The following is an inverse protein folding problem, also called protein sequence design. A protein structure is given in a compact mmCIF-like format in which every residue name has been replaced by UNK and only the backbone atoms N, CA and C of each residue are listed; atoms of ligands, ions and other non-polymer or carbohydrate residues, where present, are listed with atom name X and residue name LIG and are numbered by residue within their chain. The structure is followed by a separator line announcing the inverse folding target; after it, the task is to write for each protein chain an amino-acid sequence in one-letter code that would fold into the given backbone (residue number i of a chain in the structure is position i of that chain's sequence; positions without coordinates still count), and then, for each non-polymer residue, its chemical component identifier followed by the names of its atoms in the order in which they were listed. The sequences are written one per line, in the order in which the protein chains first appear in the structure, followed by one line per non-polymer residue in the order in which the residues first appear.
data_IF_140200971771
#
_entry.id   IF_140200971771
#
_cell.length_a   1.000
_cell.length_b   1.000
_cell.length_c   1.000
_cell.angle_alpha   90.00
_cell.angle_beta   90.00
_cell.angle_gamma   90.00
#
_symmetry.space_group_name_H-M   'P 1'
#
loop_
_entity.id
_entity.type
_entity.pdbx_description
1 polymer ?
#
# COMPACT_ATOMS: atom_id res chain seq x y z
N UNK A 1 7.91 -34.22 72.03
CA UNK A 1 7.63 -34.52 70.68
C UNK A 1 9.25 -35.07 70.30
N UNK A 2 9.70 -36.07 69.32
CA UNK A 2 11.18 -36.71 69.93
C UNK A 2 11.68 -36.11 68.20
N UNK A 3 13.22 -35.63 68.14
CA UNK A 3 13.89 -35.32 66.86
C UNK A 3 13.17 -35.44 65.65
N UNK A 4 12.95 -36.90 65.28
CA UNK A 4 12.51 -37.19 64.31
C UNK A 4 11.34 -36.67 63.78
N UNK A 5 10.32 -37.03 65.00
CA UNK A 5 9.17 -36.44 64.80
C UNK A 5 8.93 -34.68 63.90
N UNK A 6 10.33 -34.56 64.72
CA UNK A 6 10.19 -32.87 64.18
C UNK A 6 10.96 -32.57 63.13
N UNK A 7 11.89 -33.24 62.63
CA UNK A 7 12.58 -33.75 60.90
C UNK A 7 11.19 -34.23 60.16
N UNK A 8 10.68 -34.85 60.52
CA UNK A 8 9.29 -35.04 59.25
C UNK A 8 8.48 -33.76 59.28
N UNK A 9 8.07 -33.74 60.24
CA UNK A 9 7.07 -32.03 60.22
C UNK A 9 7.80 -31.24 59.08
N UNK A 10 8.65 -31.29 59.31
CA UNK A 10 9.80 -30.08 58.62
C UNK A 10 9.87 -30.23 56.84
N UNK A 11 10.06 -31.96 56.63
CA UNK A 11 10.11 -32.41 55.41
C UNK A 11 8.79 -32.03 54.66
N UNK A 12 7.86 -32.44 55.13
CA UNK A 12 6.07 -32.55 54.85
C UNK A 12 6.06 -30.73 54.42
N UNK A 13 6.71 -30.34 55.60
CA UNK A 13 5.80 -28.51 55.18
C UNK A 13 6.72 -28.22 53.82
N UNK A 14 8.12 -28.42 54.08
CA UNK A 14 9.02 -27.90 52.45
C UNK A 14 8.42 -28.42 51.43
N UNK A 15 7.98 -29.90 51.27
CA UNK A 15 7.48 -30.53 50.54
C UNK A 15 6.25 -30.19 49.90
N UNK A 16 5.48 -29.70 50.50
CA UNK A 16 4.26 -28.86 50.72
C UNK A 16 4.02 -27.85 50.01
N UNK A 17 5.16 -26.56 50.21
CA UNK A 17 5.77 -25.61 49.80
C UNK A 17 6.14 -25.56 48.50
N UNK A 18 6.95 -26.51 48.20
CA UNK A 18 7.33 -27.01 47.31
C UNK A 18 6.25 -27.55 45.72
N UNK A 19 5.42 -28.08 46.17
CA UNK A 19 4.42 -28.77 45.40
C UNK A 19 3.28 -26.77 45.11
N UNK A 20 2.99 -26.09 46.01
CA UNK A 20 2.38 -25.31 45.74
C UNK A 20 3.33 -23.54 45.02
N UNK A 21 4.09 -23.67 45.21
CA UNK A 21 5.13 -23.03 44.54
C UNK A 21 4.96 -23.77 43.02
N UNK A 22 4.79 -24.91 42.55
CA UNK A 22 4.84 -25.51 41.33
C UNK A 22 4.17 -24.68 40.41
N UNK A 23 2.96 -25.33 41.27
CA UNK A 23 1.12 -24.76 40.84
C UNK A 23 1.27 -23.45 40.47
N UNK A 24 1.25 -22.26 41.27
CA UNK A 24 1.21 -21.42 41.25
C UNK A 24 2.37 -20.79 39.93
N UNK A 25 3.30 -21.41 39.52
CA UNK A 25 4.18 -21.12 38.71
C UNK A 25 3.08 -21.55 37.41
N UNK A 26 2.24 -23.11 37.06
CA UNK A 26 1.72 -23.52 36.16
C UNK A 26 0.62 -22.56 36.21
N UNK A 27 -0.07 -22.22 36.82
CA UNK A 27 -1.17 -21.25 36.75
C UNK A 27 -0.63 -20.16 36.17
N UNK A 28 0.52 -19.00 36.49
CA UNK A 28 1.22 -17.95 35.84
C UNK A 28 1.18 -18.18 34.08
N UNK A 29 2.05 -19.33 34.25
CA UNK A 29 2.43 -19.39 32.75
C UNK A 29 1.18 -20.48 31.65
N UNK A 30 0.39 -20.57 32.10
CA UNK A 30 -0.94 -20.62 31.08
C UNK A 30 -1.72 -19.33 31.19
N UNK A 31 -1.72 -18.55 32.56
CA UNK A 31 -2.06 -17.08 32.36
C UNK A 31 -1.50 -16.48 31.29
N UNK A 32 -0.24 -16.15 31.49
CA UNK A 32 0.58 -15.48 30.76
C UNK A 32 0.34 -16.12 28.94
N UNK A 33 0.74 -17.36 29.10
CA UNK A 33 0.20 -17.79 27.26
C UNK A 33 -1.14 -17.42 26.67
N UNK A 34 -1.94 -17.14 27.54
CA UNK A 34 -3.75 -16.89 27.17
C UNK A 34 -3.39 -15.53 26.58
N UNK A 35 -2.73 -14.58 27.73
CA UNK A 35 -2.53 -13.60 27.35
C UNK A 35 -1.58 -12.83 25.76
N UNK A 36 -0.47 -14.03 25.98
CA UNK A 36 0.40 -13.91 25.01
C UNK A 36 -0.30 -13.70 23.59
N UNK A 37 -1.58 -14.86 23.61
CA UNK A 37 -2.50 -15.31 22.50
C UNK A 37 -3.53 -14.51 22.53
N UNK A 38 -4.01 -13.65 22.93
CA UNK A 38 -5.04 -12.33 22.49
C UNK A 38 -3.93 -11.27 22.34
N UNK A 39 -2.90 -10.65 22.85
CA UNK A 39 -2.16 -9.61 22.41
C UNK A 39 -2.35 -10.26 21.12
N UNK A 40 -1.22 -10.94 20.83
CA UNK A 40 -0.87 -11.82 19.18
C UNK A 40 -2.04 -11.31 18.34
N UNK A 41 -2.88 -11.89 18.49
CA UNK A 41 -4.22 -12.25 17.76
C UNK A 41 -4.87 -10.19 17.85
N UNK A 42 -4.56 -9.45 18.58
CA UNK A 42 -4.97 -7.94 18.73
C UNK A 42 -4.08 -7.15 17.71
N UNK A 43 -2.63 -7.33 17.91
CA UNK A 43 -1.50 -6.63 17.07
C UNK A 43 -1.44 -7.22 15.32
N UNK A 44 -1.96 -8.75 15.29
CA UNK A 44 -2.36 -8.51 13.78
C UNK A 44 -3.55 -7.96 13.21
N UNK A 45 -4.68 -8.16 14.02
CA UNK A 45 -5.62 -7.40 13.45
C UNK A 45 -4.94 -5.39 13.33
N UNK A 46 -4.56 -5.20 14.45
CA UNK A 46 -4.23 -4.08 14.22
C UNK A 46 -3.01 -3.67 13.02
N UNK A 47 -2.02 -4.34 12.93
CA UNK A 47 -1.18 -4.41 11.72
C UNK A 47 -1.55 -4.42 10.54
N UNK A 48 -3.08 -5.51 10.37
CA UNK A 48 -3.51 -5.31 9.22
C UNK A 48 -4.47 -3.71 8.46
N UNK A 49 -5.24 -3.26 9.76
CA UNK A 49 -5.74 -2.06 9.67
C UNK A 49 -5.15 -0.90 9.05
N UNK A 50 -4.03 -0.99 9.96
CA UNK A 50 -2.61 0.38 10.06
C UNK A 50 -2.32 0.05 8.54
N UNK A 51 -1.62 -1.17 7.92
CA UNK A 51 -0.87 -2.00 6.27
C UNK A 51 -2.29 -1.16 5.54
N UNK A 52 -3.68 -1.74 5.61
CA UNK A 52 -4.60 -0.91 4.94
C UNK A 52 -4.49 0.83 4.52
N UNK A 53 -4.56 1.31 5.57
CA UNK A 53 -4.57 3.00 5.51
C UNK A 53 -3.06 3.46 5.59
N UNK A 54 -1.77 2.59 5.76
CA UNK A 54 -0.83 3.08 5.22
C UNK A 54 -0.55 3.39 3.87
N UNK A 55 -1.57 2.23 3.21
CA UNK A 55 -1.27 1.94 1.28
C UNK A 55 -2.10 2.65 1.10
N UNK A 56 -3.31 3.27 1.80
CA UNK A 56 -3.84 4.56 1.04
C UNK A 56 -3.46 5.86 1.38
N UNK A 57 -3.23 6.38 2.38
CA UNK A 57 -2.06 7.41 2.45
C UNK A 57 -1.41 7.38 1.58
N UNK A 58 0.11 6.26 1.34
CA UNK A 58 1.05 6.73 0.07
C UNK A 58 0.14 6.91 -0.92
N UNK A 59 -1.23 6.33 -1.77
CA UNK A 59 -1.74 6.39 -2.73
C UNK A 59 -1.92 7.85 -2.87
N UNK A 60 -2.93 8.26 -1.73
CA UNK A 60 -3.37 9.79 -1.48
C UNK A 60 -2.39 9.99 -1.85
N UNK A 61 -1.18 10.02 -1.22
CA UNK A 61 0.26 11.63 -1.20
C UNK A 61 0.63 10.98 -2.72
N UNK A 62 0.84 10.12 -3.53
CA UNK A 62 1.32 10.01 -4.58
C UNK A 62 0.71 10.39 -5.45
N UNK A 63 -0.77 10.43 -5.54
CA UNK A 63 -1.62 10.65 -6.19
C UNK A 63 -1.76 12.67 -6.37
N UNK A 64 -1.52 13.16 -5.13
CA UNK A 64 -1.40 14.94 -4.45
C UNK A 64 0.20 15.47 -5.12
N UNK A 65 1.32 14.45 -5.34
CA UNK A 65 2.31 14.87 -6.01
C UNK A 65 2.65 15.04 -7.32
N UNK A 66 1.73 14.05 -8.08
CA UNK A 66 1.61 14.00 -9.47
C UNK A 66 0.42 15.48 -9.82
N UNK A 67 -0.36 15.46 -8.73
CA UNK A 67 -1.47 16.83 -9.51
C UNK A 67 -0.19 18.43 -8.87
N UNK A 68 0.38 18.33 -7.59
CA UNK A 68 1.25 19.57 -8.00
C UNK A 68 2.01 19.95 -8.54
N UNK A 69 2.48 18.57 -9.32
CA UNK A 69 4.14 18.68 -10.82
C UNK A 69 2.65 19.07 -11.81
N UNK A 70 1.55 18.49 -12.04
CA UNK A 70 1.13 18.98 -13.01
C UNK A 70 0.42 20.58 -12.95
N UNK A 71 0.24 20.77 -11.72
CA UNK A 71 -0.28 22.34 -11.72
C UNK A 71 1.00 23.33 -11.82
N UNK A 72 2.10 22.90 -11.21
CA UNK A 72 3.26 23.38 -11.65
C UNK A 72 4.14 23.79 -12.74
N UNK A 73 3.57 22.89 -13.99
CA UNK A 73 3.80 22.75 -15.07
C UNK A 73 2.84 23.56 -16.03
N UNK A 74 1.45 23.35 -15.47
CA UNK A 74 0.33 24.29 -15.97
C UNK A 74 0.58 26.21 -15.76
N UNK A 75 1.18 26.26 -14.09
CA UNK A 75 1.44 27.50 -14.01
C UNK A 75 2.55 28.24 -14.51
N UNK A 76 3.79 27.16 -15.11
CA UNK A 76 5.07 27.86 -15.56
C UNK A 76 4.61 28.95 -16.44
N UNK A 77 3.56 28.95 -17.60
CA UNK A 77 3.01 29.70 -18.38
C UNK A 77 4.14 29.02 -19.28
N UNK A 78 3.53 28.53 -20.57
CA UNK A 78 3.90 28.06 -21.83
C UNK A 78 5.26 28.97 -22.08
N UNK A 79 6.16 28.19 -22.24
CA UNK A 79 7.93 28.67 -22.85
C UNK A 79 8.18 29.30 -24.07
N UNK A 80 8.49 30.28 -24.35
CA UNK A 80 8.59 30.73 -25.80
C UNK A 80 9.63 29.77 -26.55
N UNK A 81 10.44 28.73 -25.86
CA UNK A 81 11.12 27.99 -26.57
C UNK A 81 10.35 26.54 -26.95
N UNK A 82 10.28 26.23 -28.66
CA UNK A 82 9.28 25.42 -29.12
C UNK A 82 10.18 23.88 -28.33
N UNK A 83 10.89 24.16 -27.89
CA UNK A 83 11.39 22.73 -27.28
C UNK A 83 11.13 21.93 -25.95
N UNK A 84 11.06 23.53 -25.03
CA UNK A 84 10.49 23.58 -23.70
C UNK A 84 9.04 23.14 -23.64
N UNK A 85 8.44 23.88 -24.42
CA UNK A 85 6.84 23.96 -24.59
C UNK A 85 6.40 22.46 -25.04
N UNK A 86 7.33 21.76 -26.05
CA UNK A 86 7.19 20.55 -26.13
C UNK A 86 7.30 18.70 -25.31
N UNK A 87 8.54 19.31 -24.27
CA UNK A 87 8.62 19.17 -22.90
C UNK A 87 7.53 19.15 -22.43
N UNK A 88 7.22 20.01 -21.66
CA UNK A 88 6.26 20.58 -20.89
C UNK A 88 4.92 19.90 -21.35
N UNK A 89 4.56 20.04 -22.36
CA UNK A 89 2.98 19.53 -23.40
C UNK A 89 3.21 17.93 -22.89
N UNK A 90 4.28 17.11 -23.13
CA UNK A 90 4.40 15.39 -23.13
C UNK A 90 4.47 15.36 -21.54
N UNK A 91 5.28 16.17 -20.51
CA UNK A 91 5.02 15.67 -19.13
C UNK A 91 3.82 16.29 -18.64
N UNK A 92 3.07 16.74 -19.09
CA UNK A 92 1.37 16.87 -18.60
C UNK A 92 0.60 16.43 -19.08
N UNK A 93 0.78 15.99 -20.47
CA UNK A 93 0.06 14.43 -20.54
C UNK A 93 0.71 13.48 -20.07
N UNK A 94 1.28 12.65 -19.25
CA UNK A 94 1.79 11.87 -18.96
C UNK A 94 1.17 11.65 -17.88
N UNK A 95 1.20 13.06 -17.11
CA UNK A 95 0.87 13.00 -15.92
C UNK A 95 -0.90 13.02 -15.77
N UNK A 96 -1.37 13.44 -16.43
CA UNK A 96 -2.96 13.40 -16.99
C UNK A 96 -3.28 11.68 -16.93
N UNK A 97 -2.37 10.98 -17.58
CA UNK A 97 -2.50 9.58 -18.09
C UNK A 97 -2.59 9.22 -16.94
N UNK A 98 -1.52 9.00 -15.94
CA UNK A 98 -0.86 8.85 -14.70
C UNK A 98 -1.52 8.85 -13.55
N UNK A 99 -2.46 10.27 -13.39
CA UNK A 99 -3.85 10.20 -12.55
C UNK A 99 -5.14 9.87 -13.28
N UNK A 100 -5.26 9.85 -14.22
CA UNK A 100 -6.84 8.98 -14.65
C UNK A 100 -7.61 9.49 -14.47
N UNK A 101 -8.70 9.01 -15.49
CA UNK A 101 -10.38 9.64 -15.31
C UNK A 101 -11.21 10.04 -14.25
N UNK A 102 -10.56 9.27 -12.88
CA UNK A 102 -11.12 9.08 -11.69
C UNK A 102 -11.08 11.10 -10.81
N UNK A 103 -9.49 11.65 -10.99
CA UNK A 103 -9.19 12.77 -10.58
C UNK A 103 -9.83 13.92 -11.32
N UNK A 104 -9.28 13.70 -12.91
CA UNK A 104 -9.10 14.64 -13.86
C UNK A 104 -10.39 14.41 -14.93
N UNK A 105 -11.03 14.11 -14.76
CA UNK A 105 -12.28 13.44 -15.59
C UNK A 105 -12.02 14.08 -17.59
N UNK A 106 -12.21 15.39 -16.77
CA UNK A 106 -12.42 16.74 -18.64
C UNK A 106 -10.75 16.05 -19.51
N UNK A 107 -9.78 16.81 -17.95
CA UNK A 107 -8.77 16.43 -18.82
C UNK A 107 -8.20 15.15 -19.38
N UNK A 108 -8.33 14.10 -18.87
CA UNK A 108 -8.27 12.78 -19.46
C UNK A 108 -8.85 12.61 -20.48
N UNK A 109 -10.71 12.87 -21.13
CA UNK A 109 -10.96 12.44 -21.94
C UNK A 109 -10.67 13.51 -23.42
N UNK A 110 -10.13 14.73 -23.13
CA UNK A 110 -9.42 15.75 -23.92
C UNK A 110 -8.25 15.63 -24.51
N UNK A 111 -7.60 15.26 -23.76
CA UNK A 111 -6.29 14.33 -23.99
C UNK A 111 -5.58 12.98 -24.21
N UNK A 112 -6.25 12.12 -23.34
CA UNK A 112 -5.87 10.75 -23.47
C UNK A 112 -7.06 9.98 -24.78
N UNK A 113 -6.42 10.10 -25.73
CA UNK A 113 -7.05 8.86 -26.43
C UNK A 113 -8.09 7.79 -26.14
N UNK A 114 -9.05 7.48 -27.08
CA UNK A 114 -9.58 6.17 -26.73
C UNK A 114 -8.74 5.07 -27.01
N UNK A 115 -8.22 3.40 -26.37
CA UNK A 115 -7.52 2.94 -27.20
C UNK A 115 -7.66 1.90 -28.06
N UNK A 116 -9.04 2.78 -29.01
CA UNK A 116 -9.62 2.02 -30.27
C UNK A 116 -9.23 3.21 -31.26
N UNK A 117 -8.64 4.42 -30.90
CA UNK A 117 -7.98 5.94 -31.83
C UNK A 117 -6.75 6.05 -31.54
N UNK A 118 -6.07 5.11 -30.42
CA UNK A 118 -4.71 4.51 -30.70
C UNK A 118 -3.92 3.38 -31.20
N UNK A 119 -4.38 2.24 -31.23
CA UNK A 119 -4.34 1.39 -32.28
C UNK A 119 -4.70 1.99 -33.71
N UNK A 120 -5.86 2.56 -33.77
CA UNK A 120 -5.77 3.40 -35.66
C UNK A 120 -4.35 3.94 -35.56
N UNK A 121 -3.66 5.29 -34.75
CA UNK A 121 -2.22 5.51 -34.77
C UNK A 121 -1.46 4.85 -34.77
N UNK A 122 -1.54 3.53 -34.69
CA UNK A 122 -0.19 2.61 -34.73
C UNK A 122 -0.55 2.40 -36.42
N UNK A 123 -1.45 2.00 -36.69
CA UNK A 123 -1.67 1.47 -38.44
C UNK A 123 -1.23 2.18 -38.99
N UNK A 124 -1.08 3.72 -38.75
CA UNK A 124 -0.98 4.98 -39.86
C UNK A 124 0.93 4.64 -39.98
N UNK A 125 1.03 4.25 -41.21
CA UNK A 125 1.99 4.11 -41.77
C UNK A 125 3.22 5.95 -42.08
N UNK A 126 2.32 6.59 -42.12
CA UNK A 126 3.33 8.07 -42.00
C UNK A 126 3.62 8.23 -40.40
N UNK A 127 3.26 7.70 -39.05
CA UNK A 127 3.57 8.12 -38.20
C UNK A 127 5.03 7.49 -37.40
N UNK A 128 5.53 8.45 -37.17
CA UNK A 128 7.15 8.11 -36.34
C UNK A 128 6.99 6.70 -35.68
N UNK A 129 8.46 5.85 -35.73
CA UNK A 129 8.11 4.88 -34.76
C UNK A 129 8.82 5.39 -33.22
N UNK A 130 9.28 6.45 -33.20
CA UNK A 130 9.33 6.95 -31.30
C UNK A 130 8.01 7.15 -31.19
N UNK A 131 6.55 7.57 -31.85
CA UNK A 131 5.76 8.15 -31.66
C UNK A 131 4.48 6.81 -30.99
N UNK A 132 5.11 5.17 -32.08
CA UNK A 132 4.24 4.28 -32.21
C UNK A 132 4.62 3.64 -30.58
N UNK A 133 5.91 3.60 -30.14
CA UNK A 133 6.24 3.25 -29.42
C UNK A 133 5.92 3.84 -27.98
N UNK A 134 5.42 5.52 -27.96
CA UNK A 134 4.85 5.86 -27.12
C UNK A 134 3.19 5.76 -26.80
N UNK A 135 2.83 5.98 -28.26
CA UNK A 135 1.43 4.79 -28.01
C UNK A 135 1.64 3.41 -27.47
N UNK A 136 1.96 2.62 -27.48
CA UNK A 136 2.00 1.35 -26.85
C UNK A 136 2.26 1.38 -25.64
N UNK A 137 3.30 2.14 -25.40
CA UNK A 137 3.34 2.68 -23.83
C UNK A 137 1.93 2.98 -23.02
N UNK A 138 1.21 4.12 -23.70
CA UNK A 138 0.12 4.48 -23.29
C UNK A 138 -1.16 3.18 -23.87
N UNK A 139 -1.25 2.38 -24.38
CA UNK A 139 -2.33 1.44 -24.12
C UNK A 139 -1.81 0.36 -22.89
N UNK A 140 -0.28 0.12 -23.04
CA UNK A 140 -0.10 -0.42 -21.67
C UNK A 140 -0.86 -0.25 -20.16
N UNK A 141 -0.47 1.38 -19.97
CA UNK A 141 -0.55 2.20 -18.96
C UNK A 141 -2.51 2.34 -18.99
N UNK A 142 -3.04 2.25 -19.89
CA UNK A 142 -4.35 2.43 -19.64
C UNK A 142 -5.34 0.75 -19.83
N UNK A 143 -4.54 -0.23 -20.05
CA UNK A 143 -4.64 -1.51 -19.40
C UNK A 143 -4.60 -1.85 -18.02
N UNK A 144 -3.50 -1.50 -17.63
CA UNK A 144 -2.86 -1.52 -16.06
C UNK A 144 -4.28 -0.74 -15.08
N UNK A 145 -4.60 0.11 -15.79
CA UNK A 145 -5.61 1.58 -14.75
C UNK A 145 -6.89 0.44 -14.98
N UNK A 146 -7.17 -0.17 -16.21
CA UNK A 146 -7.97 -0.59 -16.30
C UNK A 146 -8.23 -2.81 -15.14
N UNK A 147 -7.50 -3.40 -15.01
CA UNK A 147 -6.67 -4.33 -14.54
C UNK A 147 -6.81 -3.76 -12.79
N UNK A 148 -6.21 -2.48 -12.17
CA UNK A 148 -6.64 -2.05 -11.07
C UNK A 148 -7.29 -1.78 -10.46
N UNK A 149 -8.46 -1.16 -11.52
CA UNK A 149 -9.82 -0.84 -11.24
C UNK A 149 -10.93 -1.92 -10.57
N UNK A 150 -10.66 -3.38 -11.82
CA UNK A 150 -10.90 -4.38 -11.53
C UNK A 150 -11.06 -4.91 -10.31
N UNK A 151 -9.90 -4.83 -9.70
CA UNK A 151 -8.80 -5.78 -8.38
C UNK A 151 -10.30 -4.57 -7.01
N UNK A 152 -10.15 -3.40 -7.72
CA UNK A 152 -10.97 -2.31 -6.25
C UNK A 152 -12.27 -2.67 -6.37
N UNK A 153 -13.00 -3.97 -7.24
CA UNK A 153 -14.64 -3.95 -6.78
C UNK A 153 -14.29 -5.46 -7.12
N UNK A 154 -13.48 -6.18 -6.08
CA UNK A 154 -13.51 -7.58 -5.47
C UNK A 154 -13.27 -7.46 -4.01
#
# INVERSE_FOLDING_TARGET
MTQDALALWIQVIAVLAAIGAVVAAVLAAVTASVVAVVLGALDRRNAQRISVRDHEFQRLFREQELLQRLLENYNRGGSTDSAEASRMGSEALTLIGAIGPQRLPELWANHVDSDAALHALLDDPEMPDYKKEAIKVQLALNANHRDLRGLDLR
#
